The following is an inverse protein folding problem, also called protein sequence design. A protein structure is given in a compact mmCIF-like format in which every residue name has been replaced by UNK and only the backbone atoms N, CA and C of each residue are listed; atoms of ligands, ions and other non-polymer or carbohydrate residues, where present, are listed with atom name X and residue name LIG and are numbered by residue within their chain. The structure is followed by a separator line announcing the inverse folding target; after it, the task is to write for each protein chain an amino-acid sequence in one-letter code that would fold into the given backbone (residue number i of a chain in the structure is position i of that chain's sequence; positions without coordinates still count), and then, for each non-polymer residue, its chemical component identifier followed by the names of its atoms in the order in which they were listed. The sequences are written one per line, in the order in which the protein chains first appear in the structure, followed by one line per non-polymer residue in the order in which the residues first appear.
data_IF_820164402210
#
_entry.id   IF_820164402210
#
_cell.length_a   1.000
_cell.length_b   1.000
_cell.length_c   1.000
_cell.angle_alpha   90.00
_cell.angle_beta   90.00
_cell.angle_gamma   90.00
#
_symmetry.space_group_name_H-M   'P 1'
#
loop_
_entity.id
_entity.type
_entity.pdbx_description
1 polymer ?
#
# COMPACT_ATOMS: atom_id res chain seq x y z
N UNK A 1 8.95 0.17 -17.16
CA UNK A 1 7.37 0.84 -17.54
C UNK A 1 7.09 -0.19 -17.76
N UNK A 2 7.72 -1.51 -18.16
CA UNK A 2 7.42 -2.52 -19.28
C UNK A 2 6.12 -3.12 -18.64
N UNK A 3 5.60 -3.26 -17.17
CA UNK A 3 4.68 -4.25 -17.32
C UNK A 3 3.26 -3.53 -17.69
N UNK A 4 3.49 -2.15 -17.90
CA UNK A 4 2.07 -1.19 -18.53
C UNK A 4 2.58 -1.92 -19.93
N UNK A 5 3.04 -2.42 -20.50
CA UNK A 5 3.66 -2.52 -22.03
C UNK A 5 3.14 -3.66 -22.02
N UNK A 6 3.30 -4.42 -21.06
CA UNK A 6 3.07 -5.87 -21.74
C UNK A 6 1.48 -6.41 -21.82
N UNK A 7 0.96 -5.63 -20.36
CA UNK A 7 -0.98 -5.68 -20.27
C UNK A 7 -0.86 -5.13 -21.63
N UNK A 8 -0.72 -4.02 -22.04
CA UNK A 8 -1.40 -3.55 -23.23
C UNK A 8 -1.27 -4.30 -24.75
N UNK A 9 -0.08 -5.10 -24.19
CA UNK A 9 0.33 -5.95 -25.77
C UNK A 9 -0.09 -7.42 -25.57
N UNK A 10 -0.92 -7.53 -24.05
CA UNK A 10 -1.52 -8.93 -24.26
C UNK A 10 -3.06 -8.50 -24.20
N UNK A 11 -3.28 -7.09 -24.54
CA UNK A 11 -4.66 -6.73 -23.79
C UNK A 11 -5.67 -7.31 -22.99
N UNK A 12 -4.56 -7.16 -21.50
CA UNK A 12 -5.62 -7.75 -19.73
C UNK A 12 -5.42 -6.09 -19.23
N UNK A 13 -6.26 -6.12 -18.23
CA UNK A 13 -6.27 -5.38 -17.42
C UNK A 13 -4.74 -5.35 -16.29
N UNK A 14 -3.66 -4.21 -16.33
CA UNK A 14 -3.02 -4.65 -15.34
C UNK A 14 -3.49 -4.45 -14.07
N UNK A 15 -2.95 -5.24 -13.17
CA UNK A 15 -3.22 -5.67 -11.42
C UNK A 15 -2.51 -5.07 -11.01
N UNK A 16 -2.25 -4.33 -9.76
CA UNK A 16 -1.24 -4.02 -8.40
C UNK A 16 -0.16 -5.10 -8.60
N UNK A 17 -0.56 -6.34 -8.41
CA UNK A 17 0.44 -7.25 -8.83
C UNK A 17 2.04 -7.14 -9.55
N UNK A 18 1.31 -7.07 -10.66
CA UNK A 18 2.37 -6.96 -12.04
C UNK A 18 3.51 -5.90 -11.66
N UNK A 19 3.30 -5.09 -10.60
CA UNK A 19 3.86 -3.96 -10.54
C UNK A 19 4.71 -4.20 -9.13
N UNK A 20 6.23 -4.14 -9.00
CA UNK A 20 6.55 -4.80 -7.84
C UNK A 20 7.81 -2.67 -7.71
N UNK A 21 8.06 -2.00 -6.34
CA UNK A 21 8.70 -1.09 -6.26
C UNK A 21 9.98 -1.35 -6.20
N UNK A 22 11.20 -0.64 -6.11
CA UNK A 22 12.59 -1.21 -5.68
C UNK A 22 12.57 -1.14 -4.13
N UNK A 23 11.73 -0.01 -3.25
CA UNK A 23 11.37 0.06 -2.06
C UNK A 23 10.86 -0.75 -1.54
N UNK A 24 10.02 -1.69 -2.14
CA UNK A 24 8.89 -3.20 -1.91
C UNK A 24 9.88 -4.23 -1.86
N UNK A 25 10.73 -4.18 -2.76
CA UNK A 25 11.68 -5.27 -3.17
C UNK A 25 12.62 -5.30 -1.80
N UNK A 26 13.25 -4.47 -1.53
CA UNK A 26 14.08 -4.09 -0.91
C UNK A 26 13.51 -4.13 0.78
N UNK A 27 12.34 -4.11 0.87
CA UNK A 27 12.02 -4.18 2.55
C UNK A 27 11.67 -5.49 2.79
N UNK A 28 12.93 -6.02 3.35
CA UNK A 28 12.46 -7.38 4.33
C UNK A 28 11.96 -7.30 5.14
N UNK A 29 10.55 -6.84 5.26
CA UNK A 29 9.63 -6.76 6.56
C UNK A 29 8.50 -6.49 6.16
N UNK A 30 8.09 -6.25 4.28
CA UNK A 30 7.44 -5.80 3.57
C UNK A 30 6.10 -4.67 4.13
N UNK A 31 7.11 -3.78 4.82
CA UNK A 31 6.03 -2.87 5.56
C UNK A 31 6.09 -1.70 4.11
N UNK A 32 6.42 -2.00 2.85
CA UNK A 32 5.70 -1.16 1.85
C UNK A 32 4.69 -1.86 0.98
N UNK A 33 3.27 -1.80 0.69
CA UNK A 33 2.80 -2.43 -0.25
C UNK A 33 1.82 -1.56 -1.12
N UNK A 34 2.40 -1.97 -2.38
CA UNK A 34 1.84 -1.06 -3.70
C UNK A 34 0.34 -1.55 -4.37
N UNK A 35 0.42 -1.47 -5.14
CA UNK A 35 -1.12 -2.29 -5.66
C UNK A 35 -2.10 -0.80 -6.12
N UNK A 36 -3.15 -1.02 -6.73
CA UNK A 36 -4.56 -0.52 -7.69
C UNK A 36 -4.93 0.20 -6.52
N UNK A 37 -5.90 0.95 -6.37
CA UNK A 37 -6.58 1.64 -5.89
C UNK A 37 -7.78 1.26 -6.38
N UNK A 38 -7.77 1.34 -7.53
CA UNK A 38 -9.58 0.96 -8.22
C UNK A 38 -10.26 -0.89 -7.98
N UNK A 39 -9.45 -1.41 -7.58
CA UNK A 39 -9.77 -3.07 -7.27
C UNK A 39 -10.26 -3.28 -5.91
N UNK A 40 -10.89 -3.51 -5.00
CA UNK A 40 -11.45 -3.45 -3.71
C UNK A 40 -11.01 -4.58 -3.51
N UNK A 41 -10.54 -5.91 -4.25
CA UNK A 41 -10.00 -7.03 -3.90
C UNK A 41 -8.79 -7.42 -3.83
N UNK A 42 -7.82 -6.17 -4.20
CA UNK A 42 -6.48 -6.11 -3.84
C UNK A 42 -5.79 -6.02 -2.30
N UNK A 43 -5.47 -7.09 -2.16
CA UNK A 43 -4.56 -6.39 -0.18
C UNK A 43 -4.29 -5.23 0.08
N UNK A 44 -3.45 -4.55 -1.23
CA UNK A 44 -3.38 -3.08 -1.14
C UNK A 44 -4.96 -1.91 -0.91
N UNK A 45 -5.54 -2.67 -1.37
CA UNK A 45 -6.91 -1.46 -0.63
C UNK A 45 -7.32 -2.11 0.37
N UNK A 46 -7.19 -2.96 0.69
CA UNK A 46 -7.56 -3.09 2.41
C UNK A 46 -6.64 -2.40 3.26
N UNK A 47 -5.41 -2.43 2.97
CA UNK A 47 -4.44 -1.66 3.71
C UNK A 47 -4.54 -0.18 3.40
N UNK A 48 -5.34 0.63 2.40
CA UNK A 48 -5.33 1.80 2.31
C UNK A 48 -6.34 2.11 2.38
N UNK A 49 -7.20 1.75 3.23
CA UNK A 49 -8.43 1.91 4.02
C UNK A 49 -8.67 1.38 5.37
N UNK A 50 -7.70 0.99 5.91
CA UNK A 50 -6.87 0.13 7.45
C UNK A 50 -7.35 1.12 8.25
N UNK A 51 -7.85 0.78 9.36
CA UNK A 51 -8.23 1.62 10.66
C UNK A 51 -6.95 2.59 11.16
N UNK A 52 -5.83 2.00 11.40
CA UNK A 52 -4.95 2.64 11.54
C UNK A 52 -4.31 3.53 10.46
N UNK A 53 -4.80 3.42 9.46
CA UNK A 53 -4.28 4.13 8.16
C UNK A 53 -4.75 5.73 8.43
N UNK A 54 -3.72 6.73 8.46
CA UNK A 54 -3.61 7.89 8.42
C UNK A 54 -2.76 9.25 7.23
N UNK A 55 -3.41 9.87 6.91
CA UNK A 55 -2.35 10.54 5.82
C UNK A 55 -1.45 11.77 6.07
N UNK A 56 -0.47 12.26 6.05
CA UNK A 56 0.93 12.88 6.23
C UNK A 56 0.26 14.56 5.96
N UNK A 57 0.57 15.27 7.46
CA UNK A 57 -0.11 16.41 7.02
C UNK A 57 -1.96 16.84 6.24
N UNK A 58 -3.31 15.58 6.58
CA UNK A 58 -3.86 15.72 6.33
C UNK A 58 -5.11 17.00 6.34
N UNK A 59 -4.41 18.22 7.62
CA UNK A 59 -5.18 19.42 7.68
C UNK A 59 -4.77 20.32 6.19
N UNK A 60 -3.43 19.97 5.56
CA UNK A 60 -3.73 20.74 4.09
C UNK A 60 -4.78 20.48 2.93
N UNK A 61 -5.28 19.31 2.96
CA UNK A 61 -6.04 19.04 2.06
C UNK A 61 -4.83 18.42 0.86
N UNK A 62 -4.25 17.87 0.50
CA UNK A 62 -3.11 18.07 -0.43
C UNK A 62 -3.42 16.34 -1.24
N UNK A 63 -4.53 15.51 -0.66
CA UNK A 63 -5.05 14.32 -0.94
C UNK A 63 -3.67 13.42 -1.61
N UNK A 64 -2.82 13.35 -0.39
CA UNK A 64 -1.36 12.35 -1.19
C UNK A 64 -1.97 10.53 -1.30
N UNK A 65 -0.97 10.04 -2.30
CA UNK A 65 -1.43 8.78 -3.06
C UNK A 65 -0.85 7.51 -1.72
N UNK A 66 0.29 8.06 -0.78
CA UNK A 66 0.36 6.77 0.25
C UNK A 66 -0.36 7.60 1.26
N UNK A 67 -0.54 6.16 2.05
CA UNK A 67 -1.17 6.14 3.43
C UNK A 67 0.05 5.19 4.26
N UNK A 68 -0.18 6.03 5.50
CA UNK A 68 0.95 5.23 6.19
C UNK A 68 -0.39 4.64 7.27
N UNK A 69 0.49 3.27 8.36
CA UNK A 69 0.00 2.59 9.21
C UNK A 69 0.48 2.96 10.31
N UNK A 70 -0.05 3.23 11.56
CA UNK A 70 0.06 3.68 12.90
C UNK A 70 0.96 2.68 13.83
N UNK A 71 1.54 2.87 14.53
CA UNK A 71 2.42 2.19 14.98
C UNK A 71 2.19 1.40 16.22
N UNK A 72 1.77 0.43 16.36
CA UNK A 72 0.63 0.16 17.29
C UNK A 72 2.40 -0.69 18.31
N UNK A 73 2.17 0.03 19.88
CA UNK A 73 3.22 -0.18 20.84
C UNK A 73 3.46 -1.48 21.71
N UNK A 74 2.14 -1.97 21.69
CA UNK A 74 1.45 -2.83 22.74
C UNK A 74 2.67 -2.68 24.28
N UNK A 75 2.20 -1.64 24.79
CA UNK A 75 3.03 -1.60 26.20
C UNK A 75 2.46 -1.98 27.30
N UNK A 76 1.54 -3.39 27.52
CA UNK A 76 1.45 -3.94 28.69
C UNK A 76 2.38 -4.20 29.00
N UNK A 77 2.43 -4.53 30.97
CA UNK A 77 3.26 -4.80 31.65
C UNK A 77 2.63 -5.95 32.18
N UNK A 78 3.21 -7.36 32.33
CA UNK A 78 2.98 -8.83 32.88
C UNK A 78 3.07 -8.60 34.68
N UNK A 79 1.87 -7.14 34.80
CA UNK A 79 1.49 -7.42 36.44
C UNK A 79 -0.05 -7.54 36.46
N UNK A 80 -0.95 -8.76 36.65
CA UNK A 80 -2.01 -8.64 37.01
C UNK A 80 -1.91 -10.44 38.03
#
# INVERSE_FOLDING_TARGET
MEAREEAIRVNQPLKGSDVRTACQNSCGTEAIKFGNIKDPKEEFYQYRNHKLGYYVLEELNVKPNVTYLAKLRNTHSEEV
#
